data_IF_438653251534
#
_entry.id   IF_438653251534
#
_cell.length_a   1.000
_cell.length_b   1.000
_cell.length_c   1.000
_cell.angle_alpha   90.00
_cell.angle_beta   90.00
_cell.angle_gamma   90.00
#
_symmetry.space_group_name_H-M   'P 1'
#
loop_
_entity.id
_entity.type
_entity.pdbx_description
1 polymer ?
#
# COMPACT_ATOMS: atom_id res chain seq x y z
N UNK A 1 9.79 9.46 18.77
CA UNK A 1 8.58 9.00 17.44
C UNK A 1 7.83 10.25 17.10
N UNK A 2 8.56 11.33 16.79
CA UNK A 2 7.11 12.91 16.27
C UNK A 2 6.96 12.90 15.05
N UNK A 3 5.42 12.56 15.20
CA UNK A 3 4.67 12.95 13.90
C UNK A 3 4.25 14.21 13.80
N UNK A 4 4.77 15.49 12.79
CA UNK A 4 4.00 16.39 12.57
C UNK A 4 3.46 16.75 11.22
N UNK A 5 2.39 17.00 11.08
CA UNK A 5 1.62 17.17 9.93
C UNK A 5 1.09 18.52 10.39
N UNK A 6 1.04 19.43 9.77
CA UNK A 6 -0.10 21.11 9.65
C UNK A 6 -0.18 21.52 11.22
N UNK A 7 0.92 21.69 11.60
CA UNK A 7 0.98 23.15 13.20
C UNK A 7 0.21 22.16 14.20
N UNK A 8 0.42 20.77 14.43
CA UNK A 8 0.40 20.33 15.57
C UNK A 8 1.69 19.64 16.45
N UNK A 9 2.06 20.40 17.86
CA UNK A 9 3.49 20.13 18.47
C UNK A 9 2.73 19.56 20.16
N UNK A 10 2.96 18.62 20.52
CA UNK A 10 2.19 18.37 22.07
C UNK A 10 3.80 17.50 23.03
N UNK A 11 4.39 18.02 23.79
CA UNK A 11 5.10 17.09 24.51
C UNK A 11 4.22 17.00 25.92
N UNK A 12 4.73 15.72 26.80
CA UNK A 12 4.60 15.58 28.17
C UNK A 12 5.23 16.07 29.40
N UNK A 13 4.61 16.23 30.20
CA UNK A 13 4.99 15.56 31.48
C UNK A 13 4.08 15.70 32.42
N UNK A 14 4.04 14.66 33.25
CA UNK A 14 3.01 14.38 34.80
C UNK A 14 4.10 14.96 35.62
N UNK A 15 3.82 14.29 37.47
CA UNK A 15 4.93 14.09 38.61
C UNK A 15 4.11 13.21 39.47
N UNK A 16 3.96 12.22 39.89
CA UNK A 16 5.74 11.34 40.40
C UNK A 16 6.56 10.34 40.24
N UNK A 17 7.46 10.34 39.81
CA UNK A 17 8.03 9.16 39.37
C UNK A 17 8.35 8.75 37.82
N UNK A 18 8.90 10.17 37.14
CA UNK A 18 8.64 10.07 35.49
C UNK A 18 10.21 10.14 34.48
N UNK A 19 10.59 9.61 34.01
CA UNK A 19 11.31 9.83 33.05
C UNK A 19 11.16 10.51 32.05
N UNK A 20 11.75 11.81 31.84
CA UNK A 20 11.47 13.54 30.89
C UNK A 20 11.82 12.50 29.36
N UNK A 21 11.03 12.53 28.63
CA UNK A 21 11.38 12.17 26.91
C UNK A 21 10.63 13.10 26.57
N UNK A 22 11.86 14.21 25.54
CA UNK A 22 11.67 15.22 24.53
C UNK A 22 10.55 14.97 23.54
N UNK A 23 9.76 16.21 22.95
CA UNK A 23 9.09 16.03 21.99
C UNK A 23 8.22 15.61 20.81
N UNK A 24 8.08 14.17 20.79
CA UNK A 24 8.70 13.06 19.78
C UNK A 24 7.43 11.96 20.39
N UNK A 25 6.36 12.40 20.21
CA UNK A 25 5.52 11.32 19.99
C UNK A 25 4.08 11.04 19.32
N UNK A 26 3.96 9.99 18.64
CA UNK A 26 3.11 9.34 17.68
C UNK A 26 1.84 8.34 17.88
N UNK A 27 0.82 8.10 17.39
CA UNK A 27 0.08 7.37 17.89
C UNK A 27 0.33 5.56 17.77
N UNK A 28 -0.29 4.87 18.95
CA UNK A 28 -0.13 3.04 18.70
C UNK A 28 -1.27 2.48 18.16
N UNK A 29 -1.16 0.95 17.49
CA UNK A 29 -2.57 0.80 17.04
C UNK A 29 -2.13 -0.53 17.89
N UNK A 30 -3.33 -0.75 18.86
CA UNK A 30 -2.97 -2.18 19.52
C UNK A 30 -4.68 -3.24 18.75
N UNK A 31 -4.75 -4.47 18.69
CA UNK A 31 -5.05 -5.63 18.16
C UNK A 31 -5.87 -6.60 19.40
N UNK A 32 -6.70 -6.67 19.37
CA UNK A 32 -7.48 -7.75 20.15
C UNK A 32 -8.60 -8.58 19.29
N UNK A 33 -8.10 -9.71 18.55
CA UNK A 33 -9.34 -10.84 18.36
C UNK A 33 -9.88 -11.71 19.45
N UNK A 34 -11.32 -11.43 18.76
CA UNK A 34 -12.46 -12.97 19.89
C UNK A 34 -13.46 -12.97 18.52
N UNK A 35 -13.38 -14.36 18.62
CA UNK A 35 -14.14 -15.22 17.66
C UNK A 35 -14.23 -14.44 16.22
N UNK A 36 -15.06 -13.74 15.71
CA UNK A 36 -15.62 -13.20 14.72
C UNK A 36 -15.08 -11.26 14.63
N UNK A 37 -14.61 -11.32 15.47
CA UNK A 37 -14.27 -9.63 16.02
C UNK A 37 -12.89 -9.11 16.05
N UNK A 38 -12.66 -7.86 16.02
CA UNK A 38 -11.61 -7.64 16.20
C UNK A 38 -11.69 -5.88 16.45
N UNK A 39 -10.93 -6.28 17.59
CA UNK A 39 -10.74 -4.14 17.95
C UNK A 39 -9.53 -4.10 18.05
N UNK A 40 -9.56 -2.57 17.47
CA UNK A 40 -8.22 -1.98 16.96
C UNK A 40 -8.60 -0.95 17.91
N UNK A 41 -7.40 -0.61 18.59
CA UNK A 41 -7.46 0.15 19.63
C UNK A 41 -5.95 1.85 19.53
N UNK A 42 -7.11 2.91 19.71
CA UNK A 42 -6.10 3.89 19.17
C UNK A 42 -5.77 4.52 20.64
N UNK A 43 -4.60 4.14 20.67
CA UNK A 43 -4.13 5.10 22.21
C UNK A 43 -3.30 6.64 21.93
N UNK A 44 -4.27 6.78 22.67
CA UNK A 44 -3.96 8.86 22.54
C UNK A 44 -4.10 9.47 23.63
N UNK A 45 -2.82 9.54 24.46
CA UNK A 45 -2.01 10.03 25.45
C UNK A 45 -2.59 10.11 27.07
N UNK A 46 -3.68 8.99 27.17
CA UNK A 46 -4.63 8.75 28.00
C UNK A 46 -4.91 7.62 27.80
N UNK A 47 -5.10 6.50 28.50
CA UNK A 47 -5.07 4.90 28.81
C UNK A 47 -5.90 4.01 27.91
N UNK A 48 -6.98 4.83 27.55
CA UNK A 48 -7.94 4.79 25.72
C UNK A 48 -8.30 5.73 25.48
N UNK A 49 -8.15 6.77 23.97
CA UNK A 49 -9.18 7.26 23.85
C UNK A 49 -10.26 6.87 22.48
N UNK A 50 -10.05 5.58 22.56
CA UNK A 50 -10.88 5.22 22.04
C UNK A 50 -11.23 3.52 21.01
N UNK A 51 -11.89 2.81 20.78
CA UNK A 51 -11.68 1.84 19.70
C UNK A 51 -12.97 1.73 18.69
N UNK A 52 -12.20 1.05 17.68
CA UNK A 52 -12.69 0.59 16.55
C UNK A 52 -12.95 -1.23 17.04
N UNK A 53 -14.62 -1.79 16.75
CA UNK A 53 -14.50 -2.44 16.60
C UNK A 53 -15.06 -3.08 15.45
N UNK A 54 -14.26 -3.93 14.71
CA UNK A 54 -14.24 -4.66 13.41
C UNK A 54 -15.45 -5.74 13.93
N UNK A 55 -16.66 -6.08 13.35
CA UNK A 55 -16.58 -7.68 13.08
C UNK A 55 -17.61 -8.34 11.78
N UNK A 56 -16.61 -9.04 11.74
CA UNK A 56 -17.24 -9.54 10.55
C UNK A 56 -18.16 -10.17 10.32
N UNK A 57 -19.29 -10.08 9.20
CA UNK A 57 -20.57 -10.30 8.80
C UNK A 57 -20.59 -11.70 8.01
N UNK A 58 -19.58 -11.34 7.10
CA UNK A 58 -19.11 -12.38 6.05
C UNK A 58 -17.57 -12.48 5.80
N UNK A 59 -17.14 -13.47 5.02
CA UNK A 59 -15.62 -13.76 4.39
C UNK A 59 -15.57 -12.33 3.95
N UNK A 60 -16.00 -11.35 3.39
CA UNK A 60 -15.43 -9.95 2.38
C UNK A 60 -16.03 -9.11 3.01
N UNK A 61 -17.04 -8.56 4.13
CA UNK A 61 -17.70 -7.66 4.41
C UNK A 61 -17.86 -7.82 5.99
N UNK A 62 -17.62 -6.19 6.55
CA UNK A 62 -17.54 -6.09 8.14
C UNK A 62 -18.46 -5.30 8.61
N UNK A 63 -18.79 -5.16 9.33
CA UNK A 63 -19.46 -3.75 10.35
C UNK A 63 -18.47 -3.23 10.89
N UNK A 64 -17.94 -2.34 10.86
CA UNK A 64 -17.21 -1.23 11.95
C UNK A 64 -18.17 -0.16 13.22
N UNK A 65 -18.14 -0.52 14.70
CA UNK A 65 -18.46 0.26 15.37
C UNK A 65 -17.33 0.89 15.61
N UNK A 66 -17.51 2.09 16.33
CA UNK A 66 -16.50 2.96 16.69
C UNK A 66 -17.36 3.87 18.51
N UNK A 67 -16.13 3.24 19.28
CA UNK A 67 -16.47 4.55 20.64
C UNK A 67 -15.19 5.07 20.69
N UNK A 68 -15.24 6.11 20.50
CA UNK A 68 -14.15 7.13 21.24
C UNK A 68 -14.94 7.79 22.75
N UNK A 69 -13.63 7.63 23.56
CA UNK A 69 -13.89 8.25 24.76
C UNK A 69 -13.79 9.42 24.64
N UNK A 70 -14.79 10.26 24.65
CA UNK A 70 -14.79 11.98 25.48
C UNK A 70 -14.18 12.76 24.92
N UNK A 71 -13.82 12.70 23.21
CA UNK A 71 -13.12 13.93 22.66
C UNK A 71 -13.87 14.98 22.01
N UNK A 72 -14.14 15.83 23.05
CA UNK A 72 -15.41 16.80 22.69
C UNK A 72 -14.07 18.21 21.57
N UNK A 73 -15.12 18.46 20.72
CA UNK A 73 -15.02 19.55 19.60
C UNK A 73 -13.70 19.32 18.35
N UNK A 74 -12.36 18.81 18.76
CA UNK A 74 -11.41 18.62 18.02
C UNK A 74 -11.49 17.43 17.31
N UNK A 75 -12.74 16.51 17.59
CA UNK A 75 -13.01 15.42 16.82
C UNK A 75 -12.32 15.72 15.37
N UNK A 76 -13.30 16.20 14.71
CA UNK A 76 -12.74 16.86 13.21
C UNK A 76 -11.81 17.11 12.74
N UNK A 77 -10.34 17.39 13.52
CA UNK A 77 -8.89 17.24 12.72
C UNK A 77 -8.17 15.88 13.07
N UNK A 78 -8.43 15.65 13.91
CA UNK A 78 -7.58 14.02 14.19
C UNK A 78 -8.86 13.15 13.44
N UNK A 79 -9.74 12.90 12.98
CA UNK A 79 -10.35 11.93 12.63
C UNK A 79 -9.80 11.22 10.98
N UNK A 80 -9.86 12.30 10.04
CA UNK A 80 -10.00 12.11 9.08
C UNK A 80 -8.88 11.19 8.55
N UNK A 81 -7.18 11.46 9.18
CA UNK A 81 -6.49 10.03 8.83
C UNK A 81 -5.98 9.24 9.74
N UNK A 82 -6.62 9.04 11.03
CA UNK A 82 -7.09 7.63 11.67
C UNK A 82 -8.26 6.98 11.12
N UNK A 83 -8.85 7.39 10.86
CA UNK A 83 -10.31 6.96 10.48
C UNK A 83 -9.82 5.96 9.21
N UNK A 84 -8.60 7.02 8.36
CA UNK A 84 -8.23 6.09 7.06
C UNK A 84 -7.24 5.22 7.02
N UNK A 85 -6.42 5.15 8.19
CA UNK A 85 -5.60 4.33 8.24
C UNK A 85 -5.61 3.07 8.93
N UNK A 86 -7.08 3.28 9.87
CA UNK A 86 -7.83 2.36 10.39
C UNK A 86 -8.83 1.25 9.25
N UNK A 87 -9.50 2.18 8.67
CA UNK A 87 -10.42 1.80 7.20
C UNK A 87 -9.53 1.25 6.10
N UNK A 88 -7.78 1.52 5.89
CA UNK A 88 -6.32 0.87 5.04
C UNK A 88 -6.49 -0.39 6.06
N UNK A 89 -6.53 -0.90 7.16
CA UNK A 89 -5.78 -1.59 7.64
C UNK A 89 -7.24 -2.48 7.29
N UNK A 90 -8.13 -2.45 7.87
CA UNK A 90 -9.55 -3.56 7.57
C UNK A 90 -9.68 -3.25 6.31
N UNK A 91 -9.46 -2.36 5.00
CA UNK A 91 -10.04 -3.21 4.08
C UNK A 91 -8.38 -4.21 3.21
N UNK A 92 -7.36 -3.39 3.48
CA UNK A 92 -6.22 -3.97 2.72
C UNK A 92 -5.72 -4.69 3.17
N UNK A 93 -5.73 -4.75 4.83
CA UNK A 93 -5.01 -6.52 5.42
C UNK A 93 -6.00 -7.61 5.72
N UNK A 94 -7.32 -6.93 6.14
CA UNK A 94 -8.22 -7.98 6.22
C UNK A 94 -8.45 -8.96 4.65
N UNK A 95 -8.06 -8.21 3.15
CA UNK A 95 -8.84 -8.73 2.25
C UNK A 95 -10.35 -8.29 2.17
N UNK A 96 -10.89 -7.39 3.16
CA UNK A 96 -12.65 -6.52 3.15
C UNK A 96 -12.51 -6.04 1.79
N UNK A 97 -13.61 -6.54 1.31
CA UNK A 97 -14.74 -6.19 -0.04
C UNK A 97 -15.08 -4.76 0.74
N UNK A 98 -15.75 -4.41 1.43
CA UNK A 98 -17.15 -3.32 1.95
C UNK A 98 -16.38 -3.70 3.43
N UNK A 99 -17.01 -1.66 3.83
CA UNK A 99 -17.49 -1.21 5.35
C UNK A 99 -18.47 -0.99 5.29
N UNK A 100 -19.24 -1.49 6.35
CA UNK A 100 -20.70 -0.53 7.04
C UNK A 100 -20.35 0.05 8.20
N UNK A 101 -20.74 1.23 8.47
CA UNK A 101 -20.67 2.11 9.76
C UNK A 101 -22.17 2.63 10.22
N UNK A 102 -22.05 1.84 11.43
CA UNK A 102 -23.85 2.79 12.09
C UNK A 102 -23.59 3.48 12.48
N UNK A 103 -24.16 4.89 12.31
CA UNK A 103 -24.03 6.43 12.94
C UNK A 103 -24.71 6.88 13.64
N UNK A 104 -25.26 7.28 14.56
CA UNK A 104 -26.06 8.15 15.47
C UNK A 104 -26.50 9.44 14.23
N UNK A 105 -27.69 9.12 13.96
CA UNK A 105 -28.85 10.19 13.33
C UNK A 105 -28.61 11.67 13.96
N UNK A 106 -28.07 11.75 14.97
CA UNK A 106 -27.78 12.79 15.20
C UNK A 106 -26.95 13.59 15.67
N UNK A 107 -25.77 12.59 15.35
CA UNK A 107 -24.49 13.27 14.98
C UNK A 107 -23.61 14.06 13.46
N UNK A 108 -24.08 14.64 13.62
CA UNK A 108 -24.26 15.56 11.84
C UNK A 108 -22.63 15.52 11.56
N UNK A 109 -21.81 15.82 12.64
CA UNK A 109 -20.49 16.20 12.14
C UNK A 109 -19.78 14.81 11.88
N UNK A 110 -20.06 13.60 12.39
CA UNK A 110 -19.56 12.05 11.84
C UNK A 110 -20.15 11.99 10.52
N UNK A 111 -21.45 11.94 10.27
CA UNK A 111 -22.16 11.96 8.66
C UNK A 111 -21.39 12.44 7.57
N UNK A 112 -21.18 13.86 8.10
CA UNK A 112 -20.15 15.36 6.74
C UNK A 112 -19.22 14.30 6.69
N UNK A 113 -18.04 14.18 7.92
CA UNK A 113 -16.73 13.67 7.54
C UNK A 113 -16.85 12.10 7.02
N UNK A 114 -17.74 11.16 6.97
CA UNK A 114 -17.75 10.00 6.46
C UNK A 114 -17.92 10.52 4.83
N UNK A 115 -19.15 11.12 4.62
CA UNK A 115 -19.07 12.01 3.27
C UNK A 115 -17.92 11.92 2.68
N UNK A 116 -17.31 13.33 3.30
CA UNK A 116 -16.13 13.82 2.80
C UNK A 116 -14.73 12.63 3.01
N UNK A 117 -15.04 11.51 3.16
CA UNK A 117 -13.97 9.84 3.82
C UNK A 117 -14.27 9.45 2.17
N UNK A 118 -15.68 9.71 1.41
CA UNK A 118 -15.96 8.72 0.36
C UNK A 118 -16.99 7.74 0.46
N UNK A 119 -17.81 7.55 2.16
CA UNK A 119 -18.64 6.74 2.50
C UNK A 119 -20.05 7.08 1.46
N UNK A 120 -20.93 6.20 0.94
CA UNK A 120 -22.39 6.32 0.93
C UNK A 120 -23.57 6.24 1.85
N UNK A 121 -24.19 6.90 1.74
CA UNK A 121 -25.57 6.87 2.72
C UNK A 121 -26.28 5.54 2.09
N UNK A 122 -26.75 4.66 3.01
CA UNK A 122 -27.00 3.26 2.52
C UNK A 122 -28.57 3.06 3.07
N UNK A 123 -29.12 3.71 3.96
CA UNK A 123 -30.27 4.15 4.33
C UNK A 123 -30.61 3.69 6.24
N UNK A 124 -31.59 3.63 6.37
CA UNK A 124 -32.01 3.68 8.30
C UNK A 124 -31.55 2.29 8.77
N UNK A 125 -30.68 2.05 9.73
CA UNK A 125 -30.71 0.87 10.57
C UNK A 125 -32.16 0.94 11.20
N UNK A 126 -32.71 -0.43 11.71
CA UNK A 126 -33.82 -0.77 11.97
C UNK A 126 -33.80 0.12 13.51
N UNK A 127 -35.27 0.68 13.43
CA UNK A 127 -35.74 1.47 14.98
C UNK A 127 -35.29 -0.01 16.43
N UNK A 128 -34.18 0.25 17.05
CA UNK A 128 -33.95 -0.50 18.00
C UNK A 128 -35.41 0.38 19.63
N UNK A 129 -36.44 -0.41 19.84
CA UNK A 129 -38.03 -0.29 19.99
C UNK A 129 -36.92 0.39 21.96
N UNK A 130 -35.73 -0.03 22.46
CA UNK A 130 -35.77 0.34 23.65
C UNK A 130 -35.03 1.42 23.85
N UNK A 131 -34.36 2.02 22.90
CA UNK A 131 -33.74 3.33 22.92
C UNK A 131 -34.20 4.47 21.43
N UNK A 132 -34.84 5.85 21.77
CA UNK A 132 -34.60 6.51 20.68
C UNK A 132 -33.95 7.18 19.76
N UNK A 133 -33.22 6.05 19.13
CA UNK A 133 -31.81 6.44 18.32
C UNK A 133 -32.40 5.95 16.57
N UNK A 134 -32.72 7.04 15.98
CA UNK A 134 -32.19 6.46 14.68
C UNK A 134 -30.49 6.36 14.47
N UNK A 135 -30.39 5.23 14.04
CA UNK A 135 -29.32 4.58 12.88
C UNK A 135 -29.29 5.31 11.63
N UNK A 136 -28.74 5.73 11.37
CA UNK A 136 -27.90 5.42 9.96
C UNK A 136 -27.18 4.21 9.68
N UNK A 137 -26.81 3.88 8.26
CA UNK A 137 -25.90 3.57 7.69
C UNK A 137 -25.27 3.86 6.26
N UNK A 138 -23.71 4.18 6.48
CA UNK A 138 -22.94 4.54 5.97
C UNK A 138 -21.81 3.29 5.01
N UNK A 139 -21.70 3.21 3.77
CA UNK A 139 -20.96 2.11 3.15
C UNK A 139 -19.99 2.84 2.28
N UNK A 140 -18.92 2.34 2.56
CA UNK A 140 -17.58 2.04 1.65
C UNK A 140 -17.07 1.24 1.05
N UNK A 141 -16.97 1.30 -0.64
CA UNK A 141 -16.40 0.26 -0.58
C UNK A 141 -14.68 0.27 -1.29
N UNK A 142 -14.38 -0.97 -1.28
CA UNK A 142 -12.51 -0.76 -1.53
C UNK A 142 -12.25 0.01 -3.02
N UNK A 143 -13.60 -0.25 -3.93
CA UNK A 143 -13.30 0.26 -5.35
C UNK A 143 -13.49 2.11 -5.27
N UNK A 144 -14.17 2.45 -3.84
CA UNK A 144 -14.19 3.98 -3.96
C UNK A 144 -12.41 4.28 -3.35
N UNK A 145 -12.03 3.76 -3.08
CA UNK A 145 -10.39 4.29 -3.09
C UNK A 145 -9.39 4.74 -4.73
N UNK A 146 -10.12 4.08 -5.36
CA UNK A 146 -9.72 4.64 -7.02
C UNK A 146 -9.35 5.78 -7.33
N UNK A 147 -9.27 6.75 -6.19
CA UNK A 147 -8.72 8.14 -6.56
C UNK A 147 -8.30 8.26 -7.75
N UNK A 148 -8.48 9.40 -8.78
CA UNK A 148 -7.92 9.10 -10.07
C UNK A 148 -7.21 10.52 -9.86
N UNK A 149 -7.29 11.60 -9.40
CA UNK A 149 -6.68 12.78 -9.20
C UNK A 149 -5.46 12.92 -8.75
N UNK A 150 -4.35 13.25 -8.63
CA UNK A 150 -2.86 13.91 -8.58
C UNK A 150 -2.78 13.96 -7.09
N UNK A 151 -3.76 14.30 -6.35
CA UNK A 151 -4.17 14.69 -5.21
C UNK A 151 -2.72 13.68 -4.16
N UNK A 152 -3.28 12.50 -4.47
CA UNK A 152 -2.43 11.26 -3.73
C UNK A 152 -1.13 11.47 -3.84
N UNK A 153 -0.22 12.10 -5.06
CA UNK A 153 0.74 12.00 -5.14
C UNK A 153 0.81 13.06 -4.34
N UNK A 154 0.62 14.27 -4.49
CA UNK A 154 1.18 15.36 -3.73
C UNK A 154 1.27 15.41 -1.36
N UNK A 155 0.04 14.36 -1.90
CA UNK A 155 0.06 14.15 -0.21
C UNK A 155 1.24 13.22 0.31
N UNK A 156 1.02 12.48 -0.02
CA UNK A 156 2.42 11.14 -0.33
C UNK A 156 3.49 11.71 -0.18
N UNK A 157 4.38 12.71 -1.32
CA UNK A 157 5.45 13.46 -1.03
C UNK A 157 5.51 14.35 0.16
N UNK A 158 4.59 14.50 0.82
CA UNK A 158 4.94 15.31 2.20
C UNK A 158 5.07 14.64 3.15
N UNK A 159 4.89 13.25 3.23
CA UNK A 159 5.00 12.36 4.75
C UNK A 159 6.89 11.76 4.52
N UNK A 160 6.83 11.52 5.90
CA UNK A 160 8.31 10.85 6.10
C UNK A 160 8.12 9.05 5.64
N UNK A 161 9.63 8.84 5.44
CA UNK A 161 10.18 7.67 4.80
C UNK A 161 8.65 6.10 5.92
N UNK A 162 8.96 6.48 7.35
CA UNK A 162 8.24 5.81 8.21
C UNK A 162 6.56 5.53 8.35
N UNK A 163 6.19 7.13 7.87
CA UNK A 163 5.00 6.95 7.89
C UNK A 163 4.41 7.08 6.40
N UNK A 164 5.01 6.08 5.29
CA UNK A 164 5.01 5.81 4.18
C UNK A 164 4.64 4.38 4.28
N UNK A 165 5.74 3.51 5.32
CA UNK A 165 6.08 2.74 6.01
C UNK A 165 4.88 1.78 6.60
N UNK A 166 4.47 3.00 7.65
CA UNK A 166 3.23 2.60 8.22
C UNK A 166 1.46 2.27 7.50
N UNK A 167 1.87 3.70 6.31
CA UNK A 167 0.86 3.89 5.27
C UNK A 167 0.56 2.29 4.09
N UNK A 168 1.40 1.97 4.46
CA UNK A 168 1.96 0.52 3.07
C UNK A 168 2.80 -0.24 3.80
N UNK A 169 2.65 -1.26 5.02
CA UNK A 169 2.99 -2.01 5.67
C UNK A 169 3.42 -3.06 4.36
N UNK A 170 4.76 -4.21 4.75
CA UNK A 170 4.73 -5.47 4.27
C UNK A 170 3.59 -6.27 4.30
N UNK A 171 2.97 -6.57 2.98
CA UNK A 171 1.66 -7.86 3.49
C UNK A 171 2.21 -8.88 2.47
N UNK A 172 1.88 -10.29 3.02
CA UNK A 172 2.23 -11.14 1.49
C UNK A 172 0.88 -11.77 1.85
N UNK A 173 0.42 -11.98 0.66
CA UNK A 173 -0.99 -12.61 0.31
C UNK A 173 -0.80 -13.77 -0.71
N UNK A 174 -1.96 -14.70 -0.39
CA UNK A 174 -2.10 -15.29 -2.08
C UNK A 174 -2.12 -14.76 -2.53
N UNK A 175 -1.31 -15.62 -4.01
CA UNK A 175 -1.33 -15.21 -5.80
C UNK A 175 -3.04 -15.08 -5.94
N UNK A 176 -3.10 -13.72 -6.66
CA UNK A 176 -4.17 -12.87 -7.50
C UNK A 176 -4.18 -13.42 -9.09
N UNK A 177 -4.93 -14.68 -9.41
CA UNK A 177 -4.87 -15.28 -10.75
C UNK A 177 -5.13 -14.00 -11.98
N UNK A 178 -5.70 -12.44 -11.52
CA UNK A 178 -5.91 -11.28 -11.89
C UNK A 178 -4.27 -10.64 -12.42
N UNK A 179 -3.17 -11.07 -11.46
CA UNK A 179 -2.22 -10.02 -11.34
C UNK A 179 -1.75 -10.13 -13.34
N UNK A 180 -1.83 -11.21 -13.98
CA UNK A 180 -1.35 -11.02 -15.45
C UNK A 180 -1.75 -10.48 -16.53
N UNK A 181 -3.48 -9.99 -15.90
CA UNK A 181 -4.49 -9.26 -16.90
C UNK A 181 -4.26 -7.96 -16.22
N UNK A 182 -3.77 -7.83 -15.14
CA UNK A 182 -3.51 -6.57 -14.58
C UNK A 182 -2.31 -5.81 -15.90
N UNK A 183 -0.93 -6.66 -15.35
CA UNK A 183 0.10 -6.45 -15.80
C UNK A 183 -0.13 -5.91 -17.81
N UNK A 184 -0.80 -7.04 -18.28
CA UNK A 184 -1.18 -6.86 -19.95
C UNK A 184 -1.85 -5.70 -20.12
N UNK A 185 -3.13 -5.26 -19.87
CA UNK A 185 -3.60 -3.79 -19.67
C UNK A 185 -3.09 -2.68 -19.49
N UNK A 186 -2.15 -2.78 -17.84
CA UNK A 186 -0.96 -1.64 -18.11
C UNK A 186 0.29 -1.69 -18.82
N UNK A 187 0.19 -2.69 -19.48
CA UNK A 187 1.14 -2.97 -20.82
C UNK A 187 0.80 -2.39 -21.93
N UNK A 188 -0.59 -2.74 -22.72
CA UNK A 188 -1.05 -2.10 -23.74
C UNK A 188 -1.10 -0.64 -23.52
N UNK A 189 -1.25 0.06 -22.11
CA UNK A 189 -1.99 0.98 -21.87
C UNK A 189 -0.31 2.19 -21.51
N UNK A 190 0.76 1.70 -21.75
CA UNK A 190 2.10 2.32 -21.64
C UNK A 190 2.51 2.02 -23.20
N UNK A 191 2.74 1.36 -23.84
CA UNK A 191 2.50 1.60 -24.98
C UNK A 191 1.74 2.21 -25.84
N UNK A 192 0.83 2.85 -26.16
CA UNK A 192 -0.15 4.05 -26.44
C UNK A 192 -0.08 4.89 -25.79
N UNK A 193 0.57 5.05 -24.40
CA UNK A 193 0.78 6.89 -24.12
C UNK A 193 2.23 6.91 -24.32
N UNK A 194 3.08 6.06 -24.40
CA UNK A 194 4.46 6.48 -24.53
C UNK A 194 5.03 7.08 -25.88
N UNK A 195 4.86 6.01 -26.96
CA UNK A 195 4.65 5.97 -28.10
C UNK A 195 6.01 6.30 -28.94
N UNK A 196 7.48 5.80 -27.45
CA UNK A 196 8.44 6.22 -27.82
C UNK A 196 8.88 4.73 -28.16
N UNK A 197 9.79 4.31 -28.86
CA UNK A 197 10.75 3.58 -29.14
C UNK A 197 11.52 2.57 -28.01
N UNK A 198 10.14 1.85 -27.02
CA UNK A 198 10.09 0.81 -26.17
C UNK A 198 10.73 -0.64 -26.71
N UNK A 199 11.84 -0.83 -26.15
CA UNK A 199 12.89 -2.22 -26.84
C UNK A 199 12.07 -3.31 -25.93
N UNK A 200 11.13 -2.96 -24.86
CA UNK A 200 11.18 -4.66 -23.84
C UNK A 200 10.17 -3.70 -22.75
N UNK A 201 8.94 -4.37 -22.58
CA UNK A 201 7.92 -4.12 -21.39
C UNK A 201 7.81 -5.77 -20.65
N UNK A 202 7.97 -6.05 -19.54
CA UNK A 202 7.97 -7.26 -18.96
C UNK A 202 7.59 -7.31 -17.64
N UNK A 203 6.76 -8.28 -17.22
CA UNK A 203 6.36 -8.58 -16.17
C UNK A 203 7.48 -9.19 -15.17
N UNK A 204 7.58 -8.46 -14.27
CA UNK A 204 8.75 -8.88 -13.44
C UNK A 204 8.31 -9.19 -12.01
N UNK A 205 9.14 -9.19 -10.58
CA UNK A 205 8.10 -9.70 -9.54
C UNK A 205 7.78 -11.00 -9.22
N UNK A 206 7.57 -10.95 -7.60
CA UNK A 206 6.74 -11.93 -7.62
C UNK A 206 5.78 -12.37 -7.95
N UNK A 207 4.92 -11.23 -8.01
CA UNK A 207 3.65 -11.58 -9.58
C UNK A 207 3.49 -12.03 -10.68
N UNK A 208 4.87 -11.94 -10.67
CA UNK A 208 4.45 -12.48 -12.54
C UNK A 208 5.02 -14.28 -12.08
N UNK A 209 4.99 -14.62 -11.04
CA UNK A 209 4.90 -16.09 -10.88
C UNK A 209 4.09 -16.68 -10.59
N UNK A 210 3.23 -17.32 -11.03
CA UNK A 210 1.59 -18.07 -10.89
C UNK A 210 2.23 -18.83 -9.88
N UNK A 211 1.18 -18.50 -8.72
CA UNK A 211 1.16 -19.58 -7.59
C UNK A 211 1.86 -19.10 -6.28
N UNK A 212 3.32 -17.65 -6.43
CA UNK A 212 3.72 -17.37 -5.72
C UNK A 212 3.06 -16.05 -4.80
N UNK A 213 3.45 -16.45 -3.67
CA UNK A 213 2.72 -15.24 -2.95
C UNK A 213 3.26 -13.86 -2.81
N UNK A 214 2.90 -13.05 -3.16
CA UNK A 214 3.72 -11.61 -3.15
C UNK A 214 3.18 -10.82 -2.17
N UNK A 215 3.72 -9.33 -2.56
CA UNK A 215 2.96 -7.84 -2.08
C UNK A 215 2.23 -8.07 -3.21
N UNK A 216 0.83 -7.66 -2.77
CA UNK A 216 -0.36 -7.14 -4.28
C UNK A 216 -0.03 -6.08 -5.08
N UNK A 217 1.42 -6.46 -5.69
CA UNK A 217 2.04 -4.89 -6.33
C UNK A 217 2.58 -5.58 -7.43
N UNK A 218 1.82 -5.06 -8.69
CA UNK A 218 2.50 -5.62 -10.12
C UNK A 218 3.84 -4.78 -10.50
N UNK A 219 4.74 -5.76 -10.57
CA UNK A 219 6.10 -4.62 -10.79
C UNK A 219 6.66 -5.42 -12.42
N UNK A 220 6.56 -3.97 -13.50
CA UNK A 220 6.55 -3.81 -14.54
C UNK A 220 8.07 -3.02 -14.68
N UNK A 221 8.95 -3.85 -15.77
CA UNK A 221 9.95 -3.77 -16.23
C UNK A 221 9.74 -3.22 -17.14
N UNK A 222 10.02 -1.58 -17.50
CA UNK A 222 9.96 -0.60 -18.87
C UNK A 222 11.52 -0.35 -19.38
N UNK A 223 11.97 -1.05 -20.30
CA UNK A 223 13.38 -0.67 -21.35
C UNK A 223 12.97 0.06 -22.31
N UNK A 224 13.74 1.05 -22.04
CA UNK A 224 13.52 2.37 -23.25
C UNK A 224 14.71 2.84 -23.39
N UNK A 225 15.13 4.02 -24.15
CA UNK A 225 16.22 5.27 -23.96
C UNK A 225 16.05 5.87 -22.45
N UNK A 226 16.74 5.94 -21.82
CA UNK A 226 16.70 7.05 -20.29
C UNK A 226 17.82 7.95 -20.35
N UNK A 227 18.29 7.85 -21.43
CA UNK A 227 19.74 9.16 -21.41
C UNK A 227 18.89 10.28 -21.19
N UNK A 228 17.74 10.63 -22.03
CA UNK A 228 17.08 11.98 -21.51
C UNK A 228 15.18 11.67 -21.20
N UNK A 229 15.26 11.33 -20.04
CA UNK A 229 13.65 11.21 -19.67
C UNK A 229 13.02 12.01 -19.14
N UNK A 230 13.30 13.48 -19.69
CA UNK A 230 12.27 14.32 -19.19
C UNK A 230 11.10 14.07 -20.19
N UNK A 231 10.59 13.92 -20.98
CA UNK A 231 9.41 13.88 -21.68
C UNK A 231 8.56 12.46 -21.39
N UNK A 232 9.90 11.56 -21.14
CA UNK A 232 8.97 10.32 -19.90
C UNK A 232 8.79 10.24 -19.16
N UNK A 233 9.13 11.03 -17.67
CA UNK A 233 9.26 11.39 -16.92
C UNK A 233 7.52 12.40 -16.73
N UNK A 234 7.29 13.14 -17.79
CA UNK A 234 6.46 13.86 -17.83
C UNK A 234 5.17 13.64 -18.32
N UNK A 235 4.87 12.72 -19.36
CA UNK A 235 4.28 11.68 -19.68
C UNK A 235 3.50 10.61 -18.63
N UNK A 236 4.65 9.84 -17.93
CA UNK A 236 4.30 9.37 -16.92
C UNK A 236 3.50 10.06 -15.99
N UNK A 237 4.03 11.07 -15.47
CA UNK A 237 3.60 11.82 -14.58
C UNK A 237 2.34 12.08 -14.43
N UNK A 238 1.77 12.89 -15.74
CA UNK A 238 0.80 13.27 -16.47
C UNK A 238 -0.52 12.48 -16.29
N UNK A 239 -0.07 10.89 -16.86
CA UNK A 239 -0.96 9.24 -16.53
C UNK A 239 -1.11 9.11 -15.35
N UNK A 240 -0.49 9.46 -14.00
CA UNK A 240 -0.97 9.27 -12.68
C UNK A 240 0.21 8.50 -11.65
N UNK A 241 1.63 8.18 -12.65
CA UNK A 241 2.43 7.54 -12.29
C UNK A 241 3.10 8.68 -11.18
N UNK A 242 3.80 8.37 -10.19
CA UNK A 242 4.05 8.99 -8.97
C UNK A 242 5.64 8.55 -9.17
N UNK A 243 6.70 9.12 -9.33
CA UNK A 243 8.45 8.96 -9.66
C UNK A 243 8.62 9.03 -8.13
N UNK A 244 9.08 8.00 -7.63
CA UNK A 244 9.46 7.36 -6.37
C UNK A 244 11.35 7.93 -6.52
N UNK A 245 11.98 7.44 -7.02
CA UNK A 245 13.21 7.85 -7.24
C UNK A 245 13.98 7.75 -8.53
N UNK A 246 14.83 8.31 -9.04
CA UNK A 246 15.82 8.65 -9.55
C UNK A 246 16.79 8.31 -9.29
N UNK A 247 17.91 7.18 -10.26
CA UNK A 247 19.63 7.29 -10.07
C UNK A 247 20.03 7.14 -11.45
N UNK A 248 21.02 8.14 -11.49
CA UNK A 248 21.94 8.81 -12.79
C UNK A 248 22.75 7.35 -13.18
N UNK A 249 23.04 6.73 -14.21
CA UNK A 249 23.81 5.78 -14.24
C UNK A 249 24.67 6.13 -15.15
N UNK A 250 25.57 5.13 -15.55
CA UNK A 250 26.36 5.75 -17.28
C UNK A 250 25.73 5.52 -17.95
N UNK A 251 24.80 4.34 -18.21
CA UNK A 251 24.33 3.62 -19.50
C UNK A 251 22.57 5.17 -19.63
N UNK A 252 22.54 5.29 -18.84
CA UNK A 252 20.90 6.17 -18.54
C UNK A 252 20.50 6.02 -17.35
N UNK A 253 19.02 6.72 -17.21
CA UNK A 253 18.91 7.05 -15.52
C UNK A 253 17.95 5.41 -15.50
N UNK A 254 18.25 5.70 -13.90
CA UNK A 254 17.06 3.89 -13.47
C UNK A 254 15.68 4.97 -13.13
N UNK A 255 14.62 4.89 -13.30
CA UNK A 255 13.71 5.45 -12.66
C UNK A 255 12.67 4.76 -12.06
N UNK A 256 12.18 4.66 -11.09
CA UNK A 256 11.09 3.96 -10.30
C UNK A 256 9.80 4.56 -10.23
N UNK A 257 9.04 4.43 -11.04
CA UNK A 257 7.28 4.54 -10.62
C UNK A 257 6.46 3.95 -9.37
N UNK A 258 5.81 4.53 -8.84
CA UNK A 258 4.35 3.87 -7.95
C UNK A 258 3.03 4.74 -8.61
N UNK A 259 2.09 3.39 -8.98
CA UNK A 259 0.35 3.76 -9.35
C UNK A 259 -0.53 3.06 -8.58
N UNK A 260 -1.34 3.59 -7.80
CA UNK A 260 -2.53 3.04 -6.93
C UNK A 260 -1.65 3.26 -6.00
N UNK A 261 -0.63 4.10 -5.28
CA UNK A 261 -0.36 4.70 -3.81
C UNK A 261 -1.61 5.88 -3.47
N UNK A 262 -2.30 5.81 -2.63
CA UNK A 262 -3.13 6.79 -2.31
C UNK A 262 -3.38 7.09 -0.70
N UNK A 263 -3.37 8.43 -0.68
CA UNK A 263 -3.88 9.34 0.92
C UNK A 263 -4.46 8.29 1.94
N UNK A 264 -5.08 7.44 0.76
CA UNK A 264 -5.99 6.23 2.20
C UNK A 264 -5.80 4.98 1.81
N UNK A 265 -4.58 4.44 1.09
CA UNK A 265 -3.85 3.76 1.10
C UNK A 265 -3.81 2.71 -0.17
N UNK A 266 -3.99 1.45 -0.43
CA UNK A 266 -3.67 1.04 -1.97
C UNK A 266 -4.69 1.17 -2.32
N UNK A 267 -4.51 1.09 -4.16
CA UNK A 267 -5.46 0.68 -4.77
C UNK A 267 -6.32 -0.75 -4.68
N UNK A 268 -7.31 -0.76 -5.62
CA UNK A 268 -7.39 -1.98 -6.16
C UNK A 268 -6.17 -2.59 -6.78
N UNK A 269 -5.64 -1.74 -7.62
CA UNK A 269 -4.96 -2.01 -8.64
C UNK A 269 -3.83 -1.66 -8.28
N UNK A 270 -2.39 -1.63 -8.01
CA UNK A 270 -1.28 -1.08 -7.44
C UNK A 270 0.36 -2.17 -8.30
N UNK A 271 0.86 -0.42 -8.99
CA UNK A 271 2.00 -1.03 -9.74
C UNK A 271 2.87 -0.26 -9.40
N UNK A 272 4.50 -1.19 -9.40
CA UNK A 272 5.61 -0.61 -9.17
C UNK A 272 6.24 -0.71 -11.11
N UNK A 273 6.65 0.50 -11.80
CA UNK A 273 7.53 0.64 -12.88
C UNK A 273 8.46 1.02 -12.75
N UNK A 274 9.24 0.28 -13.18
CA UNK A 274 10.67 -0.10 -13.45
C UNK A 274 11.41 0.59 -14.49
N UNK A 275 11.86 1.69 -15.08
CA UNK A 275 12.19 2.28 -16.23
C UNK A 275 13.69 2.38 -16.19
N UNK A 276 14.46 1.70 -16.91
CA UNK A 276 15.67 1.65 -17.00
C UNK A 276 16.13 1.37 -18.88
N UNK A 277 17.44 1.43 -19.03
CA UNK A 277 18.08 1.31 -20.01
C UNK A 277 18.17 0.31 -20.30
N UNK A 278 17.69 -0.07 -22.06
CA UNK A 278 17.73 -1.74 -22.24
C UNK A 278 18.80 -2.39 -21.83
N UNK A 279 18.90 -3.85 -21.06
CA UNK A 279 20.14 -4.09 -21.01
C UNK A 279 20.00 -6.04 -20.23
N UNK A 280 20.55 -7.03 -20.24
CA UNK A 280 19.92 -8.41 -19.57
C UNK A 280 20.28 -8.36 -17.77
N UNK A 281 18.49 -7.97 -18.00
CA UNK A 281 18.35 -7.26 -16.50
C UNK A 281 17.88 -8.54 -15.74
N UNK A 282 19.03 -8.82 -14.28
CA UNK A 282 18.66 -9.84 -13.27
C UNK A 282 17.23 -10.57 -13.30
N UNK A 283 16.64 -9.14 -12.76
CA UNK A 283 14.87 -9.67 -12.46
C UNK A 283 14.03 -10.92 -13.82
N UNK A 284 14.31 -10.63 -15.00
CA UNK A 284 13.76 -11.38 -16.30
C UNK A 284 14.49 -12.65 -15.78
N UNK A 285 15.60 -12.86 -15.43
CA UNK A 285 16.07 -14.21 -15.15
C UNK A 285 15.71 -15.03 -13.97
N UNK A 286 15.66 -14.24 -13.19
CA UNK A 286 14.86 -14.55 -11.46
C UNK A 286 13.34 -15.05 -12.06
N UNK A 287 12.57 -14.34 -12.33
CA UNK A 287 11.50 -14.50 -12.60
C UNK A 287 11.39 -16.13 -13.64
N UNK A 288 11.54 -16.01 -14.63
CA UNK A 288 11.94 -17.21 -15.62
C UNK A 288 12.33 -18.67 -14.89
N UNK A 289 13.86 -18.25 -13.53
CA UNK A 289 13.74 -19.67 -12.82
C UNK A 289 13.04 -20.19 -12.16
N UNK A 290 12.22 -18.75 -11.27
CA UNK A 290 11.26 -19.64 -10.32
C UNK A 290 10.23 -20.23 -10.63
N UNK A 291 9.66 -19.70 -12.32
CA UNK A 291 8.74 -20.57 -13.16
C UNK A 291 9.25 -21.91 -13.56
N UNK A 292 10.56 -22.18 -13.41
CA UNK A 292 11.13 -23.71 -13.94
C UNK A 292 11.55 -24.42 -12.93
N UNK A 293 11.45 -23.70 -11.87
CA UNK A 293 12.02 -24.63 -10.20
C UNK A 293 11.19 -24.70 -8.88
N UNK A 294 10.33 -25.19 -9.25
CA UNK A 294 9.50 -25.19 -7.83
C UNK A 294 10.12 -25.21 -6.72
N UNK A 295 10.81 -25.57 -6.00
CA UNK A 295 11.80 -25.85 -5.17
C UNK A 295 12.18 -24.29 -4.55
N UNK A 296 13.12 -23.70 -5.63
CA UNK A 296 13.47 -22.32 -5.24
C UNK A 296 12.46 -21.68 -5.09
N UNK A 297 11.26 -21.17 -5.80
CA UNK A 297 9.88 -20.84 -5.67
C UNK A 297 8.89 -21.35 -4.44
N UNK A 298 9.35 -22.44 -3.56
CA UNK A 298 8.86 -22.53 -1.77
C UNK A 298 9.72 -21.85 -1.54
N UNK A 299 11.25 -21.88 -1.72
CA UNK A 299 12.13 -21.50 -0.52
C UNK A 299 11.93 -19.60 -0.37
N UNK A 300 11.54 -19.16 -1.88
CA UNK A 300 11.81 -17.71 -1.45
C UNK A 300 10.45 -17.36 -1.13
N UNK A 301 9.09 -18.28 -1.16
CA UNK A 301 7.88 -17.70 -0.84
C UNK A 301 7.74 -17.86 0.89
N UNK A 302 8.36 -19.07 1.13
CA UNK A 302 8.39 -19.30 2.68
C UNK A 302 10.34 -18.06 3.51
N UNK A 303 10.80 -17.71 2.55
CA UNK A 303 11.76 -16.50 2.89
C UNK A 303 11.21 -15.31 2.98
N UNK A 304 10.54 -14.79 1.96
CA UNK A 304 9.81 -13.72 1.71
C UNK A 304 8.48 -13.80 3.40
N UNK A 305 7.86 -14.51 3.51
CA UNK A 305 7.21 -14.93 4.77
C UNK A 305 7.35 -14.41 6.31
N UNK A 306 8.79 -15.01 6.05
CA UNK A 306 9.51 -15.01 7.31
C UNK A 306 10.04 -13.58 7.79
N UNK A 307 10.71 -12.64 6.73
CA UNK A 307 11.19 -11.43 6.59
C UNK A 307 10.00 -10.53 6.54
N UNK A 308 9.18 -10.77 5.95
CA UNK A 308 7.97 -9.84 6.08
C UNK A 308 7.59 -9.88 8.01
N UNK A 309 7.73 -10.61 8.78
CA UNK A 309 7.08 -10.94 10.00
C UNK A 309 8.36 -9.88 10.89
N UNK A 310 9.25 -10.17 10.57
CA UNK A 310 10.81 -9.48 11.03
C UNK A 310 10.53 -8.08 10.97
N UNK A 311 10.49 -7.49 9.72
CA UNK A 311 10.56 -6.24 8.65
C UNK A 311 9.35 -5.75 8.44
N UNK A 312 8.13 -6.31 9.11
CA UNK A 312 7.14 -5.31 8.78
C UNK A 312 6.59 -3.94 8.43
N UNK A 313 7.83 -3.12 9.13
CA UNK A 313 7.57 -1.79 8.74
C UNK A 313 9.08 -0.88 8.47
N UNK A 314 9.97 -2.25 7.88
CA UNK A 314 10.88 -1.72 7.28
C UNK A 314 11.10 -2.13 5.81
N UNK A 315 10.97 -1.39 4.95
CA UNK A 315 11.06 -1.66 3.59
C UNK A 315 12.32 -2.05 3.30
N UNK A 316 13.64 -1.70 3.58
CA UNK A 316 14.80 -1.66 3.10
C UNK A 316 15.27 -2.18 3.45
N UNK A 317 15.37 -2.73 4.66
CA UNK A 317 15.74 -4.03 5.21
C UNK A 317 15.30 -5.05 4.87
N UNK A 318 13.89 -5.46 4.51
CA UNK A 318 12.96 -6.51 3.91
C UNK A 318 13.84 -6.53 2.66
N UNK A 319 13.83 -5.35 2.13
CA UNK A 319 14.61 -5.82 0.18
C UNK A 319 16.21 -6.28 0.68
N UNK A 320 16.82 -5.49 1.49
CA UNK A 320 18.32 -6.23 1.34
C UNK A 320 18.46 -7.57 2.04
N UNK A 321 17.56 -7.91 3.20
CA UNK A 321 17.62 -9.13 3.58
C UNK A 321 17.43 -10.34 2.46
N UNK A 322 16.80 -10.16 1.84
CA UNK A 322 16.26 -11.09 0.30
C UNK A 322 17.25 -10.69 -0.52
N UNK A 323 18.56 -10.02 -0.79
CA UNK A 323 19.28 -10.02 -2.15
C UNK A 323 20.09 -11.09 -2.11
N UNK A 324 20.46 -11.69 -1.32
CA UNK A 324 21.30 -12.67 -1.16
C UNK A 324 20.94 -13.88 -2.23
N UNK A 325 19.55 -14.18 -1.70
CA UNK A 325 19.34 -15.19 -1.74
C UNK A 325 18.30 -15.11 -4.44
N UNK A 326 17.87 -13.68 -3.79
CA UNK A 326 18.13 -13.19 -5.28
C UNK A 326 18.86 -13.20 -6.42
N UNK A 327 19.90 -12.93 -5.61
CA UNK A 327 21.73 -12.47 -6.57
C UNK A 327 21.96 -14.53 -7.11
N UNK A 328 22.09 -15.34 -5.59
CA UNK A 328 22.40 -16.77 -6.12
C UNK A 328 21.41 -17.30 -7.25
N UNK A 329 19.97 -17.07 -7.12
CA UNK A 329 18.77 -17.94 -7.94
C UNK A 329 19.37 -17.01 -9.19
N UNK A 330 19.37 -15.60 -9.60
CA UNK A 330 19.56 -14.84 -10.60
C UNK A 330 20.59 -15.18 -11.42
N UNK A 331 22.03 -16.32 -10.37
CA UNK A 331 23.42 -16.50 -11.11
C UNK A 331 23.03 -17.78 -11.40
N UNK A 332 21.79 -18.81 -11.11
CA UNK A 332 21.95 -20.11 -11.84
C UNK A 332 20.88 -20.03 -12.84
N UNK A 333 20.36 -19.59 -12.75
CA UNK A 333 19.33 -18.43 -14.27
C UNK A 333 19.60 -18.27 -15.44
N UNK A 334 20.84 -17.38 -14.75
CA UNK A 334 21.88 -16.83 -16.13
C UNK A 334 23.15 -18.55 -16.54
N UNK A 335 23.17 -19.06 -16.03
CA UNK A 335 23.81 -20.09 -16.30
C UNK A 335 22.64 -21.46 -17.50
N UNK A 336 21.51 -21.44 -17.25
CA UNK A 336 20.56 -22.00 -17.95
C UNK A 336 19.91 -21.49 -18.93
N UNK A 337 19.98 -20.09 -18.78
CA UNK A 337 19.40 -19.60 -19.64
C UNK A 337 20.00 -19.03 -20.49
N UNK A 338 21.50 -18.62 -20.45
CA UNK A 338 22.25 -18.28 -21.23
C UNK A 338 22.13 -17.02 -21.92
N UNK A 339 21.88 -16.47 -23.15
CA UNK A 339 21.94 -15.30 -23.56
C UNK A 339 20.19 -14.71 -24.18
N UNK A 340 19.57 -15.62 -23.12
CA UNK A 340 18.02 -15.47 -23.77
C UNK A 340 17.28 -14.05 -23.53
N UNK A 341 18.21 -13.05 -22.55
CA UNK A 341 17.57 -11.67 -22.04
C UNK A 341 18.66 -10.49 -22.89
N UNK A 342 19.66 -10.99 -23.61
CA UNK A 342 20.74 -10.11 -24.05
C UNK A 342 20.21 -9.29 -25.47
N UNK A 343 20.30 -8.18 -25.12
CA UNK A 343 19.88 -7.06 -26.21
C UNK A 343 21.20 -7.66 -27.17
N UNK A 344 20.46 -7.77 -28.53
CA UNK A 344 21.64 -8.24 -29.48
C UNK A 344 21.93 -6.22 -29.47
N UNK A 345 23.55 -6.00 -30.07
CA UNK A 345 24.29 -5.28 -30.10
C UNK A 345 24.00 -4.26 -31.83
N UNK A 346 23.06 -3.34 -31.45
CA UNK A 346 23.08 -2.79 -32.76
C UNK A 346 24.13 -2.94 -33.14
N UNK A 347 24.38 -3.10 -34.66
CA UNK A 347 25.91 -3.03 -35.16
C UNK A 347 25.58 -1.68 -35.89
N UNK A 348 26.27 -0.98 -35.20
CA UNK A 348 26.76 0.54 -35.88
C UNK A 348 27.51 0.76 -36.75
#
# INVERSE_FOLDING_TARGET
MKLVYKNLTICSKAEGSIPVWDSAHAPQLQEQQMHNMLQLYLLLDTIYAGYMQVTLLTAHTVSITMKLANTGKNFAQLQRQYLLMLLFYVLYRWDIAQVVMEVDGKDRQLQENLVQLGFSSVGQAQKHPAMAKTSLLYQLQASDFNRKENLDAEELQKLSLEQLWELFPIVIRPHNEQYAAWYDAQRLHLQELLKASIVRISHIGSTAVKGLEAKPCVDILLETDTRHPQELIKRLTQDGWILMSRKQEEQGDILCFNKGYTALGFAQKVYHLHVRYPAAWGELYFCDYLRAHDEACREYAALKKELAQTYRKDRDAYTHAKTQFIEEMTKRARRELSDKFSIAAENK
#
